data_IF_041000050858
#
_entry.id   IF_041000050858
#
_cell.length_a   1.000
_cell.length_b   1.000
_cell.length_c   1.000
_cell.angle_alpha   90.00
_cell.angle_beta   90.00
_cell.angle_gamma   90.00
#
_symmetry.space_group_name_H-M   'P 1'
#
loop_
_entity.id
_entity.type
_entity.pdbx_description
1 polymer ?
#
# COMPACT_ATOMS: atom_id res chain seq x y z
N UNK A 1 -49.22 72.32 -30.52
CA UNK A 1 -49.26 70.94 -31.55
C UNK A 1 -47.65 70.37 -31.21
N UNK A 2 -46.70 70.83 -30.83
CA UNK A 2 -45.27 69.38 -30.59
C UNK A 2 -45.59 68.83 -29.45
N UNK A 3 -46.10 69.11 -28.41
CA UNK A 3 -46.54 67.51 -27.30
C UNK A 3 -47.07 66.19 -28.24
N UNK A 4 -47.97 66.17 -28.82
CA UNK A 4 -48.05 64.65 -29.94
C UNK A 4 -47.21 64.14 -30.20
N UNK A 5 -46.22 65.13 -31.15
CA UNK A 5 -45.73 64.73 -31.81
C UNK A 5 -44.11 64.05 -31.41
N UNK A 6 -43.61 64.92 -29.80
CA UNK A 6 -42.82 64.03 -29.52
C UNK A 6 -43.29 62.92 -28.90
N UNK A 7 -44.32 62.44 -28.21
CA UNK A 7 -44.62 61.41 -28.04
C UNK A 7 -45.00 60.55 -29.06
N UNK A 8 -45.47 60.98 -30.20
CA UNK A 8 -45.10 59.90 -31.41
C UNK A 8 -43.47 59.19 -31.51
N UNK A 9 -42.66 60.18 -31.12
CA UNK A 9 -41.20 60.04 -31.59
C UNK A 9 -40.85 59.20 -30.22
N UNK A 10 -40.83 59.51 -29.37
CA UNK A 10 -41.07 58.16 -28.21
C UNK A 10 -40.97 57.18 -28.11
N UNK A 11 -42.69 56.69 -28.90
CA UNK A 11 -43.47 55.41 -28.62
C UNK A 11 -42.42 54.65 -29.81
N UNK A 12 -42.02 55.67 -31.20
CA UNK A 12 -41.19 55.00 -32.20
C UNK A 12 -39.89 54.48 -31.60
N UNK A 13 -39.18 55.23 -30.99
CA UNK A 13 -38.48 54.76 -29.97
C UNK A 13 -37.95 52.96 -29.24
N UNK A 14 -39.03 53.39 -28.37
CA UNK A 14 -39.45 52.27 -27.77
C UNK A 14 -39.47 51.29 -28.16
N UNK A 15 -40.57 51.27 -29.49
CA UNK A 15 -40.53 49.92 -30.14
C UNK A 15 -39.35 49.45 -30.96
N UNK A 16 -38.25 50.86 -31.67
CA UNK A 16 -37.32 50.29 -31.85
C UNK A 16 -36.00 49.74 -30.79
N UNK A 17 -36.61 50.31 -29.72
CA UNK A 17 -35.59 49.58 -28.53
C UNK A 17 -35.75 48.32 -28.18
N UNK A 18 -37.50 47.81 -28.28
CA UNK A 18 -37.94 46.29 -28.00
C UNK A 18 -37.80 45.67 -28.94
N UNK A 19 -37.72 46.27 -30.35
CA UNK A 19 -37.31 45.25 -31.51
C UNK A 19 -35.96 44.82 -31.22
N UNK A 20 -34.97 45.53 -30.68
CA UNK A 20 -33.56 45.20 -30.96
C UNK A 20 -33.48 44.25 -29.14
N UNK A 21 -34.32 44.83 -28.61
CA UNK A 21 -34.04 43.49 -27.44
C UNK A 21 -34.58 42.56 -27.55
N UNK A 22 -35.55 42.56 -28.48
CA UNK A 22 -36.32 40.73 -29.05
C UNK A 22 -35.52 39.81 -30.02
N UNK A 23 -34.17 40.78 -30.41
CA UNK A 23 -33.26 40.30 -31.40
C UNK A 23 -32.26 39.58 -30.24
N UNK A 24 -31.93 40.56 -29.46
CA UNK A 24 -30.59 39.71 -28.77
C UNK A 24 -31.34 38.65 -27.60
N UNK A 25 -32.49 38.85 -27.06
CA UNK A 25 -33.06 37.80 -26.41
C UNK A 25 -33.20 36.60 -27.33
N UNK A 26 -33.97 36.19 -28.57
CA UNK A 26 -33.42 35.17 -29.49
C UNK A 26 -31.69 34.80 -29.41
N UNK A 27 -31.11 35.37 -29.26
CA UNK A 27 -29.63 35.21 -29.79
C UNK A 27 -29.45 34.90 -28.56
N UNK A 28 -29.66 34.99 -27.53
CA UNK A 28 -29.46 34.64 -26.44
C UNK A 28 -29.79 33.06 -25.82
N UNK A 29 -31.29 32.85 -26.41
CA UNK A 29 -32.19 31.45 -26.64
C UNK A 29 -31.49 30.75 -27.26
N UNK A 30 -30.78 31.11 -28.70
CA UNK A 30 -29.72 30.16 -29.25
C UNK A 30 -28.88 29.87 -28.68
N UNK A 31 -27.90 30.43 -27.79
CA UNK A 31 -26.76 30.51 -27.41
C UNK A 31 -26.88 29.72 -25.92
N UNK A 32 -28.28 29.57 -25.19
CA UNK A 32 -28.42 28.67 -24.31
C UNK A 32 -28.89 27.45 -25.23
N UNK A 33 -30.24 27.00 -26.35
CA UNK A 33 -30.46 25.75 -26.83
C UNK A 33 -28.90 25.08 -26.72
N UNK A 34 -27.98 25.90 -27.65
CA UNK A 34 -26.51 25.22 -28.05
C UNK A 34 -25.83 25.01 -26.71
N UNK A 35 -25.52 25.42 -25.70
CA UNK A 35 -25.16 25.26 -24.07
C UNK A 35 -25.70 23.65 -23.92
N UNK A 36 -26.64 23.75 -23.69
CA UNK A 36 -27.45 22.54 -23.33
C UNK A 36 -27.90 21.24 -23.54
N UNK A 37 -27.79 21.34 -25.44
CA UNK A 37 -26.93 20.30 -26.34
C UNK A 37 -25.60 19.76 -25.57
N UNK A 38 -24.52 20.85 -25.85
CA UNK A 38 -23.10 20.56 -25.29
C UNK A 38 -23.48 20.18 -23.70
N UNK A 39 -24.23 20.54 -22.98
CA UNK A 39 -23.93 19.43 -21.87
C UNK A 39 -24.91 18.08 -21.34
N UNK A 40 -25.39 18.23 -22.18
CA UNK A 40 -26.66 16.53 -22.59
C UNK A 40 -25.46 15.60 -23.19
N UNK A 41 -24.83 16.17 -24.40
CA UNK A 41 -23.64 15.56 -24.50
C UNK A 41 -22.38 14.95 -23.34
N UNK A 42 -22.15 16.03 -23.02
CA UNK A 42 -21.19 15.76 -21.42
C UNK A 42 -21.91 14.62 -20.52
N UNK A 43 -23.25 15.16 -20.66
CA UNK A 43 -23.35 14.56 -19.52
C UNK A 43 -23.46 12.58 -19.85
N UNK A 44 -24.01 12.69 -21.35
CA UNK A 44 -23.55 11.01 -21.33
C UNK A 44 -22.19 10.69 -21.77
N UNK A 45 -21.45 11.44 -22.26
CA UNK A 45 -19.56 11.11 -22.11
C UNK A 45 -20.02 10.12 -20.40
N UNK A 46 -19.87 11.24 -19.26
CA UNK A 46 -19.56 11.07 -18.15
C UNK A 46 -20.31 9.95 -17.67
N UNK A 47 -21.68 9.75 -18.16
CA UNK A 47 -21.83 8.56 -17.62
C UNK A 47 -21.52 6.86 -18.27
N UNK A 48 -20.78 6.98 -19.51
CA UNK A 48 -20.08 6.55 -20.73
C UNK A 48 -18.64 5.61 -19.69
N UNK A 49 -17.59 7.04 -19.47
CA UNK A 49 -16.73 6.74 -18.58
C UNK A 49 -17.28 6.02 -17.20
N UNK A 50 -18.44 6.36 -16.50
CA UNK A 50 -18.85 6.19 -15.15
C UNK A 50 -18.93 4.72 -15.46
N UNK A 51 -19.26 3.87 -16.47
CA UNK A 51 -19.79 2.74 -16.93
C UNK A 51 -18.40 1.79 -17.01
N UNK A 52 -17.16 2.42 -17.56
CA UNK A 52 -15.82 1.65 -17.96
C UNK A 52 -15.32 2.02 -16.67
N UNK A 53 -15.48 2.78 -15.38
CA UNK A 53 -14.66 2.75 -14.68
C UNK A 53 -15.60 1.61 -14.00
N UNK A 54 -16.72 1.71 -13.46
CA UNK A 54 -17.19 0.10 -13.29
C UNK A 54 -16.26 -1.05 -13.88
N UNK A 55 -16.46 -1.22 -14.63
CA UNK A 55 -16.00 -2.69 -15.67
C UNK A 55 -14.29 -2.59 -15.27
N UNK A 56 -13.27 -1.47 -14.93
CA UNK A 56 -12.36 -1.48 -14.74
C UNK A 56 -12.04 -2.00 -13.18
N UNK A 57 -13.07 -1.46 -12.52
CA UNK A 57 -13.30 -2.09 -11.03
C UNK A 57 -13.40 -3.28 -10.99
N UNK A 58 -13.82 -4.36 -11.61
CA UNK A 58 -14.43 -5.71 -11.73
C UNK A 58 -13.25 -6.02 -12.02
N UNK A 59 -12.69 -5.94 -13.32
CA UNK A 59 -11.47 -5.87 -13.76
C UNK A 59 -10.34 -6.30 -12.56
N UNK A 60 -10.08 -5.24 -11.79
CA UNK A 60 -9.13 -4.76 -10.77
C UNK A 60 -9.48 -6.29 -9.60
N UNK A 61 -10.67 -6.11 -9.28
CA UNK A 61 -10.94 -7.38 -7.95
C UNK A 61 -10.85 -9.01 -8.64
N UNK A 62 -10.81 -9.14 -10.00
CA UNK A 62 -10.82 -10.49 -10.68
C UNK A 62 -8.85 -11.13 -10.36
N UNK A 63 -7.89 -9.67 -10.51
CA UNK A 63 -6.81 -9.55 -10.82
C UNK A 63 -6.42 -9.94 -9.14
N UNK A 64 -7.09 -9.06 -8.34
CA UNK A 64 -6.51 -9.39 -6.77
C UNK A 64 -7.36 -11.00 -6.65
N UNK A 65 -7.97 -11.49 -6.80
CA UNK A 65 -8.10 -12.91 -6.72
C UNK A 65 -7.09 -13.79 -7.67
N UNK A 66 -6.84 -13.69 -8.23
CA UNK A 66 -5.69 -14.09 -9.39
C UNK A 66 -4.34 -14.13 -8.57
N UNK A 67 -3.88 -12.96 -8.02
CA UNK A 67 -2.65 -12.30 -7.15
C UNK A 67 -3.30 -13.40 -5.67
N UNK A 68 -3.82 -13.58 -5.48
CA UNK A 68 -4.15 -14.98 -4.41
C UNK A 68 -3.99 -16.24 -4.56
N UNK A 69 -4.05 -16.73 -5.26
CA UNK A 69 -3.81 -18.03 -5.96
C UNK A 69 -2.47 -18.06 -6.36
N UNK A 70 -1.72 -17.16 -7.21
CA UNK A 70 -0.64 -17.23 -7.17
C UNK A 70 0.34 -17.09 -6.25
N UNK A 71 -0.30 -16.26 -5.06
CA UNK A 71 0.27 -16.63 -3.89
C UNK A 71 0.44 -17.92 -2.98
N UNK A 72 -0.60 -18.48 -3.12
CA UNK A 72 -0.77 -19.79 -2.66
C UNK A 72 0.14 -20.91 -3.07
N UNK A 73 0.41 -20.64 -4.63
CA UNK A 73 1.39 -21.11 -5.46
C UNK A 73 2.67 -21.30 -4.51
N UNK A 74 3.36 -19.53 -5.04
CA UNK A 74 4.67 -19.43 -4.33
C UNK A 74 4.76 -20.14 -2.71
N UNK A 75 3.62 -19.93 -1.61
CA UNK A 75 3.90 -20.61 -0.62
C UNK A 75 4.20 -21.99 -0.70
N UNK A 76 3.48 -23.04 -1.93
CA UNK A 76 3.99 -24.33 -2.19
C UNK A 76 5.34 -24.80 -2.48
N UNK A 77 5.16 -23.82 -3.29
CA UNK A 77 6.88 -23.83 -3.58
C UNK A 77 8.00 -23.60 -2.63
N UNK A 78 7.67 -22.44 -1.90
CA UNK A 78 8.57 -22.12 -0.57
C UNK A 78 8.69 -22.93 0.44
N UNK A 79 8.00 -23.62 0.77
CA UNK A 79 7.51 -25.10 1.80
C UNK A 79 8.13 -26.43 1.52
N UNK A 80 8.48 -26.20 -0.19
CA UNK A 80 9.25 -27.49 -0.81
C UNK A 80 10.62 -27.28 -0.85
N UNK A 81 11.27 -25.64 -1.07
CA UNK A 81 12.29 -25.41 -0.89
C UNK A 81 12.71 -25.84 0.99
N UNK A 82 11.94 -24.91 1.78
CA UNK A 82 12.30 -25.26 3.06
C UNK A 82 12.57 -26.55 3.11
N UNK A 83 12.20 -27.45 2.37
CA UNK A 83 12.74 -28.81 2.77
C UNK A 83 13.95 -29.38 2.15
N UNK A 84 14.16 -28.99 1.02
CA UNK A 84 15.82 -28.86 0.65
C UNK A 84 16.81 -27.76 1.37
N UNK A 85 16.13 -26.65 1.83
CA UNK A 85 17.06 -25.86 2.91
C UNK A 85 17.83 -26.76 3.90
N UNK A 86 16.95 -27.79 4.76
CA UNK A 86 17.96 -28.44 5.23
C UNK A 86 18.33 -29.74 4.89
N UNK A 87 18.49 -30.30 3.92
CA UNK A 87 18.93 -31.52 3.05
C UNK A 87 20.34 -31.82 3.18
N UNK A 88 20.65 -32.46 3.43
CA UNK A 88 22.06 -32.87 2.78
C UNK A 88 23.02 -32.41 1.80
N UNK A 89 22.64 -32.88 0.92
CA UNK A 89 22.85 -32.71 -0.59
C UNK A 89 22.78 -30.90 -1.14
N UNK A 90 21.33 -30.59 -0.14
CA UNK A 90 20.92 -28.74 -0.94
C UNK A 90 20.80 -27.93 -0.21
N UNK A 91 21.13 -28.34 1.43
CA UNK A 91 21.26 -27.38 2.12
C UNK A 91 21.38 -25.60 1.91
N UNK A 92 20.98 -24.82 2.65
CA UNK A 92 21.40 -23.57 2.34
C UNK A 92 22.65 -23.16 3.38
N UNK A 93 23.72 -22.42 2.80
CA UNK A 93 24.99 -22.03 3.06
C UNK A 93 24.53 -20.79 4.31
N UNK A 94 25.55 -20.93 5.02
CA UNK A 94 25.84 -19.73 6.33
C UNK A 94 25.72 -18.57 5.47
N UNK A 95 26.26 -18.22 3.82
CA UNK A 95 26.20 -16.75 3.68
C UNK A 95 25.09 -16.98 2.89
N UNK A 96 23.94 -17.84 3.02
CA UNK A 96 22.38 -17.26 2.90
C UNK A 96 21.73 -17.59 3.91
N UNK A 97 22.15 -17.43 5.01
CA UNK A 97 21.46 -17.05 6.26
C UNK A 97 21.85 -15.50 6.31
N UNK A 98 23.17 -15.06 5.71
CA UNK A 98 23.41 -13.95 6.32
C UNK A 98 22.24 -12.61 5.19
N UNK A 99 22.67 -13.18 3.87
CA UNK A 99 22.00 -12.41 3.12
C UNK A 99 20.55 -12.31 3.32
N UNK A 100 19.47 -13.60 3.95
CA UNK A 100 18.30 -13.64 4.03
C UNK A 100 17.97 -12.32 5.49
N UNK A 101 18.77 -12.53 6.15
CA UNK A 101 18.73 -11.23 7.41
C UNK A 101 18.73 -10.40 7.11
N UNK A 102 20.18 -9.52 6.51
CA UNK A 102 20.00 -8.36 5.67
C UNK A 102 19.10 -8.00 5.21
N UNK A 103 18.48 -9.07 4.16
CA UNK A 103 17.65 -8.53 3.35
C UNK A 103 16.44 -8.56 4.22
N UNK A 104 15.63 -9.00 5.31
CA UNK A 104 14.65 -8.94 6.35
C UNK A 104 14.85 -7.30 7.51
N UNK A 105 16.47 -6.85 7.58
CA UNK A 105 16.73 -5.98 8.08
C UNK A 105 15.97 -4.52 7.54
N UNK A 106 16.55 -4.48 6.14
CA UNK A 106 16.30 -3.49 5.79
C UNK A 106 14.88 -3.53 5.48
N UNK A 107 14.07 -4.48 4.98
CA UNK A 107 12.16 -4.75 4.51
C UNK A 107 12.07 -4.27 6.03
N UNK A 108 11.72 -4.67 6.94
CA UNK A 108 11.29 -3.97 8.25
C UNK A 108 12.00 -2.66 8.64
N UNK A 109 12.97 -2.30 8.24
CA UNK A 109 13.28 -0.90 8.56
C UNK A 109 11.99 0.17 7.74
N UNK A 110 12.18 -0.09 6.25
CA UNK A 110 11.32 0.43 5.50
C UNK A 110 9.80 0.17 5.54
N UNK A 111 9.30 -1.14 6.23
CA UNK A 111 8.37 -1.15 6.95
C UNK A 111 7.75 -0.34 7.94
N UNK A 112 9.07 0.35 8.83
CA UNK A 112 8.84 1.57 9.91
C UNK A 112 8.45 3.02 9.47
N UNK A 113 9.41 2.87 8.34
CA UNK A 113 9.34 3.81 7.98
C UNK A 113 7.91 4.78 6.94
N UNK A 114 7.59 3.56 6.31
CA UNK A 114 6.19 3.69 5.81
C UNK A 114 4.82 4.05 6.91
N UNK A 115 5.06 3.19 8.34
CA UNK A 115 4.29 3.58 9.64
C UNK A 115 4.74 5.38 10.18
N UNK A 116 5.96 5.65 9.65
CA UNK A 116 6.15 7.05 9.77
C UNK A 116 5.28 8.02 9.23
N UNK A 117 5.72 7.51 7.94
CA UNK A 117 5.12 8.09 7.07
C UNK A 117 3.03 8.34 6.93
N UNK A 118 2.77 7.40 7.32
CA UNK A 118 1.38 6.90 7.64
C UNK A 118 0.46 8.39 8.84
N UNK A 119 1.56 8.03 10.16
CA UNK A 119 1.21 8.95 10.96
C UNK A 119 1.41 10.71 10.84
N UNK A 120 2.70 10.82 10.49
CA UNK A 120 3.20 12.14 9.98
C UNK A 120 2.08 13.09 9.23
N UNK A 121 1.35 11.97 8.18
CA UNK A 121 0.36 12.49 7.23
C UNK A 121 -1.20 12.38 7.52
N UNK A 122 -1.24 11.75 9.05
CA UNK A 122 -2.74 10.99 9.13
C UNK A 122 -3.38 10.07 8.16
N UNK A 123 -2.63 9.43 7.29
CA UNK A 123 -3.34 9.15 6.08
C UNK A 123 -2.96 7.31 6.09
N UNK A 124 -3.68 6.71 6.03
CA UNK A 124 -3.66 5.08 5.52
C UNK A 124 -2.49 4.57 4.12
N UNK A 125 -1.43 4.48 4.55
CA UNK A 125 -0.71 3.96 3.13
C UNK A 125 -1.17 2.25 3.31
N UNK A 126 -1.37 1.34 2.00
CA UNK A 126 -1.44 0.11 2.01
C UNK A 126 0.38 -0.21 3.30
N UNK A 127 0.33 -1.07 3.58
CA UNK A 127 1.15 -2.28 4.43
C UNK A 127 0.73 -3.23 4.83
N UNK A 128 1.53 -4.15 5.04
CA UNK A 128 1.02 -5.35 5.53
C UNK A 128 1.47 -6.08 7.19
N UNK A 129 0.03 -6.09 7.54
CA UNK A 129 0.14 -6.70 9.29
C UNK A 129 -0.05 -8.09 9.44
N UNK A 130 -0.23 -8.58 8.58
CA UNK A 130 0.37 -10.05 8.44
C UNK A 130 1.58 -10.67 8.62
N UNK A 131 2.14 -10.98 9.76
CA UNK A 131 3.64 -11.13 9.93
C UNK A 131 3.73 -12.57 9.37
N UNK A 132 3.08 -13.63 9.17
CA UNK A 132 3.73 -14.84 8.24
C UNK A 132 3.69 -14.18 6.31
N UNK A 133 3.04 -13.32 6.21
CA UNK A 133 3.07 -12.76 4.56
C UNK A 133 4.12 -12.02 4.53
N UNK A 134 4.78 -11.26 5.38
CA UNK A 134 6.02 -10.82 5.29
C UNK A 134 7.14 -11.79 3.93
N UNK A 135 8.11 -11.16 3.45
CA UNK A 135 9.02 -12.16 2.74
C UNK A 135 9.69 -12.94 3.71
N UNK A 136 10.15 -12.30 5.07
CA UNK A 136 10.98 -12.69 5.91
C UNK A 136 9.77 -14.28 6.51
N UNK A 137 8.46 -13.56 7.39
CA UNK A 137 7.58 -14.51 7.93
C UNK A 137 7.31 -15.86 7.38
N UNK A 138 7.40 -15.82 5.96
CA UNK A 138 7.52 -16.82 4.74
C UNK A 138 8.98 -17.92 4.65
N UNK A 139 10.05 -17.04 5.02
CA UNK A 139 10.52 -18.01 4.83
C UNK A 139 10.76 -18.79 6.40
N UNK A 140 10.61 -17.78 7.70
CA UNK A 140 11.04 -18.17 9.07
C UNK A 140 9.79 -19.22 9.35
N UNK A 141 8.84 -19.66 8.68
CA UNK A 141 7.99 -20.32 9.01
C UNK A 141 8.28 -21.75 8.32
N UNK A 142 8.47 -21.58 7.25
CA UNK A 142 9.21 -23.04 6.37
C UNK A 142 10.39 -23.53 6.54
N UNK A 143 11.30 -22.87 7.04
CA UNK A 143 12.98 -23.03 7.40
C UNK A 143 13.37 -23.08 8.96
N UNK A 144 13.58 -24.37 9.71
CA UNK A 144 14.25 -23.91 11.00
C UNK A 144 15.95 -24.51 10.90
N UNK A 145 16.20 -23.97 11.35
CA UNK A 145 18.32 -24.22 11.48
C UNK A 145 18.09 -25.75 12.40
N UNK A 146 19.00 -26.28 11.83
CA UNK A 146 19.40 -27.38 12.92
C UNK A 146 20.78 -27.21 13.60
N UNK A 147 21.25 -26.09 13.70
CA UNK A 147 22.05 -25.67 14.55
C UNK A 147 21.66 -25.56 15.95
N UNK A 148 22.06 -26.30 17.06
CA UNK A 148 21.38 -26.23 18.67
C UNK A 148 21.71 -24.32 18.87
N UNK A 149 22.45 -23.89 18.74
CA UNK A 149 22.63 -22.31 19.02
C UNK A 149 22.00 -21.18 18.51
N UNK A 150 21.74 -21.19 17.05
CA UNK A 150 20.78 -20.58 16.10
C UNK A 150 19.28 -21.33 16.67
N UNK A 151 19.42 -22.43 16.48
CA UNK A 151 17.92 -22.79 16.78
C UNK A 151 17.08 -22.28 18.05
N UNK A 152 17.99 -22.15 19.07
CA UNK A 152 17.53 -21.32 20.40
C UNK A 152 17.47 -19.95 20.13
N UNK A 153 17.92 -19.30 19.71
CA UNK A 153 17.83 -17.58 19.20
C UNK A 153 16.67 -17.42 18.14
N UNK A 154 16.19 -18.57 17.20
CA UNK A 154 15.31 -18.75 16.29
C UNK A 154 13.79 -18.66 17.10
N UNK A 155 13.74 -18.82 17.57
CA UNK A 155 12.81 -19.18 18.77
C UNK A 155 12.01 -17.87 19.18
N UNK A 156 12.86 -17.04 19.80
CA UNK A 156 12.84 -15.64 19.99
C UNK A 156 12.26 -14.80 19.11
N UNK A 157 12.41 -14.84 18.04
CA UNK A 157 12.21 -13.94 16.89
C UNK A 157 10.50 -13.82 16.42
N UNK A 158 9.49 -15.15 16.48
CA UNK A 158 8.65 -15.16 16.38
C UNK A 158 7.28 -14.10 17.42
N UNK A 159 7.69 -13.96 18.57
CA UNK A 159 6.91 -13.08 19.71
C UNK A 159 7.18 -11.41 19.11
N UNK A 160 8.55 -11.30 19.26
CA UNK A 160 8.68 -9.94 18.82
C UNK A 160 8.29 -9.19 17.30
N UNK A 161 8.46 -10.58 16.06
CA UNK A 161 7.92 -9.67 15.04
C UNK A 161 6.60 -9.84 14.58
N UNK A 162 5.57 -11.11 15.23
CA UNK A 162 4.11 -10.54 15.21
C UNK A 162 3.70 -9.42 16.01
N UNK A 163 4.53 -9.05 17.26
CA UNK A 163 4.12 -7.71 18.10
C UNK A 163 4.41 -6.58 16.68
N UNK A 164 5.35 -6.69 16.12
CA UNK A 164 5.73 -4.89 16.04
C UNK A 164 5.12 -4.80 14.70
N UNK A 165 4.32 -6.28 13.86
CA UNK A 165 3.74 -6.44 12.52
C UNK A 165 1.71 -5.56 13.21
N UNK A 166 1.75 -6.37 14.27
CA UNK A 166 0.23 -5.81 14.69
C UNK A 166 0.27 -4.39 15.04
N UNK A 167 1.32 -3.44 15.50
CA UNK A 167 1.67 -2.07 15.81
C UNK A 167 0.98 -1.10 14.53
N UNK A 168 1.14 -2.50 13.32
CA UNK A 168 0.08 -1.16 12.35
C UNK A 168 -1.13 -1.03 12.01
N UNK A 169 -2.12 -2.23 12.66
CA UNK A 169 -3.14 -1.94 12.88
C UNK A 169 -3.46 -1.18 14.05
N UNK A 170 -2.74 -1.11 15.19
CA UNK A 170 -2.90 -0.14 16.30
C UNK A 170 -3.17 1.45 15.72
N UNK A 171 -1.88 1.55 15.19
CA UNK A 171 -1.44 3.15 14.48
C UNK A 171 -2.63 3.40 13.33
N UNK A 172 -2.95 2.50 12.46
CA UNK A 172 -4.50 2.59 11.46
C UNK A 172 -5.07 2.75 12.30
N UNK A 173 -6.40 2.18 13.19
CA UNK A 173 -7.32 2.47 14.00
C UNK A 173 -6.90 4.25 14.92
N UNK A 174 -6.05 4.13 15.43
CA UNK A 174 -5.64 5.22 15.77
C UNK A 174 -5.81 6.54 14.47
N UNK A 175 -5.13 6.66 13.15
CA UNK A 175 -5.49 7.82 11.59
C UNK A 175 -6.71 7.46 12.24
N UNK A 176 -7.81 6.08 11.75
CA UNK A 176 -9.28 6.71 11.85
C UNK A 176 -10.03 7.27 12.60
N UNK A 177 -9.46 6.83 13.95
CA UNK A 177 -10.37 8.04 14.83
C UNK A 177 -9.21 9.81 15.15
N UNK A 178 -8.95 9.64 14.01
CA UNK A 178 -8.08 11.64 14.00
C UNK A 178 -7.25 11.39 15.52
N UNK A 179 -6.70 10.41 16.34
CA UNK A 179 -6.22 10.42 17.69
C UNK A 179 -4.65 10.52 17.07
N UNK A 180 -3.94 11.66 17.00
CA UNK A 180 -2.87 11.96 16.49
C UNK A 180 -1.55 11.27 17.63
N UNK A 181 -2.33 11.41 18.97
CA UNK A 181 -1.18 11.45 20.02
C UNK A 181 -0.91 9.85 19.84
N UNK A 182 -2.38 8.84 19.57
CA UNK A 182 -2.09 7.79 20.03
C UNK A 182 -1.12 7.04 18.90
N UNK A 183 -1.48 7.40 17.96
CA UNK A 183 -0.84 7.30 16.65
C UNK A 183 1.01 6.97 16.73
N UNK A 184 0.98 8.66 17.65
CA UNK A 184 2.49 8.31 17.67
C UNK A 184 2.92 7.57 18.23
N UNK A 185 2.47 7.00 19.97
CA UNK A 185 2.69 6.15 20.94
C UNK A 185 2.94 5.12 20.50
N UNK A 186 1.73 4.14 19.40
CA UNK A 186 2.33 3.14 18.87
C UNK A 186 3.18 3.01 17.77
N UNK A 187 3.12 4.35 17.13
CA UNK A 187 4.45 4.35 16.29
C UNK A 187 5.72 4.35 16.99
N UNK A 188 6.07 5.02 18.28
CA UNK A 188 7.25 4.80 19.04
C UNK A 188 7.07 3.55 19.61
N UNK A 189 6.37 2.65 19.70
CA UNK A 189 6.66 1.25 19.94
C UNK A 189 6.82 0.40 19.02
N UNK A 190 6.39 0.75 17.88
CA UNK A 190 7.01 -0.29 16.65
C UNK A 190 8.45 0.19 16.50
N UNK A 191 9.16 1.27 16.82
CA UNK A 191 10.56 1.57 16.55
C UNK A 191 11.03 1.18 17.25
N UNK A 192 10.92 0.67 18.47
CA UNK A 192 11.31 0.22 19.98
C UNK A 192 11.28 -1.32 19.58
N UNK A 193 9.89 -2.15 19.22
CA UNK A 193 10.11 -3.38 18.32
C UNK A 193 11.09 -3.58 17.48
N UNK A 194 10.80 -3.27 16.73
CA UNK A 194 12.14 -2.80 15.57
C UNK A 194 13.63 -2.87 15.68
N UNK A 195 14.00 -2.22 16.26
CA UNK A 195 15.57 -1.96 17.02
C UNK A 195 15.75 -3.55 17.30
N UNK A 196 14.65 -3.72 18.37
CA UNK A 196 14.82 -5.19 19.16
C UNK A 196 15.08 -6.34 18.32
N UNK A 197 14.06 -6.31 17.42
CA UNK A 197 14.07 -7.28 15.82
C UNK A 197 15.32 -7.16 15.01
N UNK A 198 16.40 -5.77 15.25
CA UNK A 198 16.58 -5.50 14.16
C UNK A 198 18.33 -6.59 14.99
N UNK A 199 18.67 -6.04 16.22
CA UNK A 199 19.49 -6.54 16.99
C UNK A 199 19.64 -8.00 17.28
N UNK A 200 18.23 -8.74 17.66
CA UNK A 200 18.79 -10.25 17.23
C UNK A 200 18.75 -10.52 15.94
N UNK A 201 18.08 -9.96 14.69
CA UNK A 201 18.62 -10.58 13.27
C UNK A 201 20.36 -9.93 13.38
N UNK A 202 21.03 -9.22 13.84
CA UNK A 202 22.65 -8.95 13.89
C UNK A 202 23.29 -9.99 14.62
N UNK A 203 22.85 -9.89 15.76
CA UNK A 203 23.82 -11.48 16.53
C UNK A 203 23.74 -12.37 15.81
N UNK A 204 22.24 -13.26 14.87
CA UNK A 204 22.19 -14.20 14.63
C UNK A 204 22.75 -14.20 13.12
N UNK A 205 23.34 -13.06 12.25
CA UNK A 205 24.40 -12.74 11.33
C UNK A 205 26.00 -12.54 11.51
N UNK A 206 25.99 -12.39 13.12
CA UNK A 206 27.16 -12.07 13.93
C UNK A 206 28.17 -13.51 13.95
N UNK A 207 26.82 -14.88 14.73
CA UNK A 207 26.83 -16.19 14.56
C UNK A 207 27.38 -16.95 13.50
N UNK A 208 26.48 -16.09 12.77
CA UNK A 208 25.94 -17.01 11.66
C UNK A 208 28.05 -17.15 10.54
N UNK A 209 28.40 -15.68 10.72
CA UNK A 209 29.99 -15.41 10.43
C UNK A 209 31.20 -16.35 10.69
N UNK A 210 30.66 -16.24 12.60
CA UNK A 210 31.83 -16.93 13.32
C UNK A 210 31.60 -18.24 13.22
N UNK A 211 30.24 -19.16 13.07
CA UNK A 211 30.55 -20.69 12.40
C UNK A 211 31.29 -20.88 11.12
N UNK A 212 30.87 -19.62 10.05
CA UNK A 212 31.26 -19.82 9.12
C UNK A 212 33.28 -20.17 9.14
N UNK A 213 33.51 -19.10 9.86
CA UNK A 213 34.65 -19.17 9.85
C UNK A 213 35.63 -20.59 10.69
N UNK A 214 34.60 -21.05 11.63
CA UNK A 214 34.75 -22.65 11.96
C UNK A 214 34.80 -23.75 11.49
N UNK A 215 33.76 -23.47 10.24
CA UNK A 215 33.27 -25.03 9.75
C UNK A 215 32.18 -25.25 9.96
N UNK A 216 31.31 -24.82 10.69
CA UNK A 216 29.89 -25.30 11.27
C UNK A 216 28.91 -24.86 10.32
N UNK A 217 28.38 -25.85 10.12
CA UNK A 217 26.50 -25.39 9.73
C UNK A 217 25.52 -25.17 10.35
N UNK A 218 25.15 -23.90 9.98
CA UNK A 218 23.44 -23.44 10.33
C UNK A 218 22.26 -24.65 10.13
N UNK A 219 22.37 -25.70 8.74
CA UNK A 219 21.35 -25.59 8.42
C UNK A 219 21.26 -27.69 7.92
N UNK A 220 22.57 -28.25 8.70
CA UNK A 220 22.39 -29.38 8.52
C UNK A 220 23.82 -29.88 9.98
N UNK A 221 23.82 -31.39 10.01
CA UNK A 221 24.21 -31.51 11.48
C UNK A 221 25.38 -32.11 11.29
N UNK A 222 26.79 -31.35 11.22
CA UNK A 222 27.98 -31.91 10.71
C UNK A 222 29.58 -31.05 10.79
N UNK A 223 30.35 -31.27 10.28
CA UNK A 223 31.68 -30.53 10.43
C UNK A 223 31.95 -29.67 9.09
N UNK A 224 31.06 -29.73 8.08
CA UNK A 224 31.47 -29.03 6.56
C UNK A 224 30.33 -28.62 6.15
N UNK A 225 30.53 -27.28 5.81
CA UNK A 225 30.08 -25.94 5.13
C UNK A 225 31.33 -25.15 4.48
#
# INVERSE_FOLDING_TARGET
MGSNENHIKEIAKQVEDVFIHSEELNNSHQQVQVAMEEATAKAQEVTSVSQELVQVGDHLLNMVDQIKDLHVGVNNVTTHAGKLAIHPSYHLMNDDFVIIFQKAIQAHQNWVRTLETMVEQMHILPIQTDDKKCQFGQYYHVITPQNPVIKEQWANIDTIHRKLHHMADDVKVAIQQQNRQAAMEHLKTAKILSTELVAVFQELISKAEEFTKEGQCIFVIGDHC
#
